data_IF_729484167977
#
_entry.id   IF_729484167977
#
_cell.length_a   1.000
_cell.length_b   1.000
_cell.length_c   1.000
_cell.angle_alpha   90.00
_cell.angle_beta   90.00
_cell.angle_gamma   90.00
#
_symmetry.space_group_name_H-M   'P 1'
#
loop_
_entity.id
_entity.type
_entity.pdbx_description
1 polymer ?
#
# COMPACT_ATOMS: atom_id res chain seq x y z
N UNK A 1 20.80 -13.02 3.19
CA UNK A 1 21.14 -14.25 3.98
C UNK A 1 22.48 -14.70 3.91
N UNK A 2 22.44 -15.80 4.93
CA UNK A 2 23.22 -17.59 4.56
C UNK A 2 22.73 -18.11 3.27
N UNK A 3 23.72 -18.65 2.78
CA UNK A 3 23.70 -19.71 1.81
C UNK A 3 23.20 -21.01 2.68
N UNK A 4 22.70 -22.42 2.56
CA UNK A 4 22.95 -23.20 3.03
C UNK A 4 23.90 -23.65 3.43
N UNK A 5 25.20 -23.74 3.16
CA UNK A 5 26.57 -24.39 3.76
C UNK A 5 26.60 -23.48 4.78
N UNK A 6 26.89 -21.96 4.66
CA UNK A 6 26.93 -21.11 5.68
C UNK A 6 25.77 -21.64 6.99
N UNK A 7 24.50 -21.73 6.77
CA UNK A 7 23.39 -21.75 7.91
C UNK A 7 23.93 -23.27 8.38
N UNK A 8 24.53 -24.32 7.44
CA UNK A 8 24.48 -25.29 8.15
C UNK A 8 25.93 -25.07 9.17
N UNK A 9 26.33 -24.78 9.03
CA UNK A 9 27.87 -24.26 9.98
C UNK A 9 27.38 -23.60 10.90
N UNK A 10 26.43 -22.65 11.10
CA UNK A 10 25.93 -21.83 11.89
C UNK A 10 25.19 -22.74 12.96
N UNK A 11 24.30 -23.81 11.95
CA UNK A 11 23.25 -24.30 12.55
C UNK A 11 23.94 -25.44 13.96
N UNK A 12 24.95 -25.86 13.36
CA UNK A 12 26.33 -26.56 13.97
C UNK A 12 26.74 -25.80 15.53
N UNK A 13 27.05 -24.70 15.19
CA UNK A 13 27.53 -23.67 16.64
C UNK A 13 26.47 -23.64 17.41
N UNK A 14 25.41 -23.18 16.53
CA UNK A 14 23.92 -22.67 17.94
C UNK A 14 24.21 -23.62 18.56
N UNK A 15 23.87 -25.13 18.35
CA UNK A 15 23.52 -26.71 18.77
C UNK A 15 24.18 -26.49 19.85
N UNK A 16 25.64 -26.81 19.65
CA UNK A 16 26.42 -26.70 20.51
C UNK A 16 26.76 -25.89 21.58
N UNK A 17 26.37 -24.72 21.03
CA UNK A 17 26.47 -23.59 22.49
C UNK A 17 24.82 -23.73 23.30
N UNK A 18 23.64 -24.20 22.84
CA UNK A 18 22.66 -24.45 23.13
C UNK A 18 22.88 -25.38 24.22
N UNK A 19 23.62 -26.48 23.69
CA UNK A 19 24.09 -27.66 24.50
C UNK A 19 24.73 -27.51 25.49
N UNK A 20 25.98 -26.68 25.51
CA UNK A 20 26.88 -25.99 26.56
C UNK A 20 26.07 -25.19 27.65
N UNK A 21 25.38 -24.51 27.06
CA UNK A 21 24.31 -23.86 28.11
C UNK A 21 23.23 -24.59 28.60
N UNK A 22 22.40 -24.96 28.18
CA UNK A 22 21.88 -26.26 28.83
C UNK A 22 22.68 -26.69 30.04
N UNK A 23 23.54 -28.09 29.95
CA UNK A 23 24.39 -28.13 30.53
C UNK A 23 25.23 -27.51 31.69
N UNK A 24 24.79 -26.47 31.99
CA UNK A 24 25.50 -25.55 32.65
C UNK A 24 27.02 -25.55 32.75
N UNK A 25 27.34 -25.72 31.73
CA UNK A 25 29.25 -25.03 31.32
C UNK A 25 29.65 -23.73 31.52
N UNK A 26 30.52 -23.69 32.37
CA UNK A 26 31.24 -22.13 32.33
C UNK A 26 31.66 -21.55 30.83
N UNK A 27 30.90 -20.11 30.39
CA UNK A 27 30.68 -19.31 31.86
C UNK A 27 29.03 -19.19 31.87
N UNK A 28 28.59 -20.39 31.33
CA UNK A 28 27.03 -20.15 31.80
C UNK A 28 26.27 -21.11 33.06
N UNK A 29 27.14 -21.65 33.73
CA UNK A 29 26.97 -22.40 34.87
C UNK A 29 28.52 -22.80 35.95
N UNK A 30 28.22 -23.64 36.66
CA UNK A 30 29.34 -23.80 37.51
C UNK A 30 30.44 -25.29 36.87
N UNK A 31 29.70 -25.99 35.70
CA UNK A 31 29.98 -27.22 35.27
C UNK A 31 31.31 -27.08 34.45
N UNK A 32 32.56 -27.71 34.44
CA UNK A 32 33.68 -27.72 33.45
C UNK A 32 33.07 -28.82 31.88
N UNK A 33 33.41 -28.89 31.30
CA UNK A 33 32.68 -29.43 29.81
C UNK A 33 33.40 -30.81 29.89
N UNK A 34 34.00 -31.37 30.47
CA UNK A 34 34.14 -32.66 30.65
C UNK A 34 33.60 -33.57 31.53
N UNK A 35 32.69 -32.72 32.84
CA UNK A 35 31.24 -33.15 33.65
C UNK A 35 30.50 -33.01 32.75
N UNK A 36 29.92 -32.30 31.95
CA UNK A 36 29.09 -32.15 31.05
C UNK A 36 29.03 -33.62 30.30
N UNK A 37 30.01 -33.79 29.53
CA UNK A 37 30.16 -34.88 28.47
C UNK A 37 29.97 -35.98 29.12
N UNK A 38 30.77 -36.34 30.00
CA UNK A 38 30.85 -37.76 31.14
C UNK A 38 29.18 -37.97 32.32
N UNK A 39 28.42 -36.98 32.11
CA UNK A 39 26.91 -36.62 32.71
C UNK A 39 26.05 -35.66 32.30
N UNK A 40 26.05 -36.06 31.33
CA UNK A 40 25.01 -35.20 30.34
C UNK A 40 23.31 -34.78 31.30
N UNK A 41 22.67 -33.47 31.03
CA UNK A 41 21.19 -33.01 31.45
C UNK A 41 20.68 -34.11 30.49
N UNK A 42 20.08 -34.29 31.42
CA UNK A 42 18.43 -35.67 30.99
C UNK A 42 19.51 -36.79 30.13
N UNK A 43 20.38 -37.36 30.30
CA UNK A 43 21.27 -37.95 29.40
C UNK A 43 21.34 -37.86 27.85
N UNK A 44 21.10 -37.08 28.08
CA UNK A 44 21.25 -36.65 26.39
C UNK A 44 22.93 -35.54 25.79
N UNK A 45 23.40 -36.58 25.07
CA UNK A 45 24.79 -36.10 24.46
C UNK A 45 24.77 -35.03 23.60
N UNK A 46 25.80 -34.44 23.47
CA UNK A 46 25.61 -33.49 21.83
C UNK A 46 25.66 -34.49 20.72
N UNK A 47 24.29 -34.16 20.07
CA UNK A 47 24.45 -34.89 18.01
C UNK A 47 24.73 -33.49 17.25
N UNK A 48 25.82 -33.76 17.01
CA UNK A 48 26.03 -32.83 15.69
C UNK A 48 25.23 -32.69 14.65
N UNK A 49 24.26 -31.86 14.50
CA UNK A 49 23.19 -31.82 13.43
C UNK A 49 23.59 -32.01 11.82
N UNK A 50 24.86 -31.56 11.63
CA UNK A 50 25.41 -32.11 10.50
C UNK A 50 27.04 -32.26 10.43
N UNK A 51 27.43 -33.20 9.47
CA UNK A 51 28.49 -33.42 9.51
C UNK A 51 29.40 -32.56 7.99
N UNK A 52 30.63 -32.75 8.03
CA UNK A 52 31.51 -32.10 7.38
C UNK A 52 30.98 -32.58 5.97
N UNK A 53 30.56 -34.17 5.68
CA UNK A 53 30.38 -34.42 4.38
C UNK A 53 29.11 -34.14 3.73
N UNK A 54 28.25 -33.67 5.10
CA UNK A 54 26.30 -33.19 4.72
C UNK A 54 26.98 -31.60 4.06
N UNK A 55 27.76 -31.07 4.63
CA UNK A 55 28.15 -29.75 4.82
C UNK A 55 28.78 -29.53 2.71
N UNK A 56 29.82 -30.52 2.85
CA UNK A 56 30.32 -30.28 1.20
C UNK A 56 29.38 -30.62 0.26
N UNK A 57 28.32 -32.25 0.30
CA UNK A 57 27.48 -32.50 -0.68
C UNK A 57 26.48 -31.38 -0.79
N UNK A 58 25.93 -30.34 -0.02
CA UNK A 58 24.45 -29.67 -0.03
C UNK A 58 24.93 -28.33 -1.28
N UNK A 59 23.93 -28.59 -1.91
CA UNK A 59 23.84 -27.31 -2.35
C UNK A 59 23.49 -25.63 -2.47
N UNK A 60 23.33 -24.79 -3.40
CA UNK A 60 23.26 -23.84 -2.87
C UNK A 60 21.80 -23.42 -1.87
N UNK A 61 20.88 -24.03 -1.51
CA UNK A 61 19.57 -24.20 -1.00
C UNK A 61 18.78 -23.34 -1.38
N UNK A 62 18.00 -22.85 -0.69
CA UNK A 62 16.50 -21.74 -0.75
C UNK A 62 17.15 -20.32 -0.65
N UNK A 63 17.80 -19.22 -1.88
CA UNK A 63 17.49 -17.81 -1.36
C UNK A 63 16.22 -17.28 -1.32
N UNK A 64 15.76 -17.45 -0.13
CA UNK A 64 14.15 -16.85 0.21
C UNK A 64 14.21 -14.96 -0.14
N UNK A 65 14.87 -14.62 -0.32
CA UNK A 65 14.96 -12.96 -0.52
C UNK A 65 14.92 -12.71 -2.04
N UNK A 66 16.21 -13.52 -2.52
CA UNK A 66 15.79 -13.97 -3.95
C UNK A 66 14.79 -13.97 -4.69
N UNK A 67 14.05 -14.81 -4.17
CA UNK A 67 12.98 -15.74 -4.76
C UNK A 67 11.68 -14.33 -4.70
N UNK A 68 11.67 -13.87 -3.59
CA UNK A 68 10.41 -12.49 -3.79
C UNK A 68 11.26 -11.31 -3.79
N UNK A 69 12.22 -10.98 -4.18
CA UNK A 69 12.60 -9.41 -4.19
C UNK A 69 12.93 -9.60 -5.96
N UNK A 70 13.00 -8.64 -6.63
CA UNK A 70 13.73 -7.94 -7.76
C UNK A 70 14.01 -6.99 -8.24
N UNK A 71 14.99 -6.97 -8.86
CA UNK A 71 15.50 -4.65 -9.36
C UNK A 71 14.02 -4.35 -9.43
N UNK A 72 14.17 -3.08 -9.12
CA UNK A 72 13.05 -2.20 -8.86
C UNK A 72 12.74 -1.25 -10.22
N UNK A 73 11.68 -0.37 -10.70
CA UNK A 73 12.54 0.45 -11.77
C UNK A 73 10.98 1.43 -11.67
N UNK A 74 11.66 2.87 -11.99
CA UNK A 74 10.47 4.07 -11.79
C UNK A 74 10.96 4.63 -13.29
N UNK A 75 9.59 4.71 -13.85
CA UNK A 75 9.43 5.70 -14.67
C UNK A 75 8.82 6.57 -15.04
N UNK A 76 8.86 7.88 -15.02
CA UNK A 76 8.31 9.24 -15.35
C UNK A 76 8.43 10.09 -16.54
N UNK A 77 6.97 10.46 -16.93
CA UNK A 77 7.21 11.06 -18.37
C UNK A 77 6.34 12.31 -17.75
N UNK A 78 6.18 13.16 -18.61
CA UNK A 78 5.79 14.63 -18.14
C UNK A 78 5.55 15.16 -19.91
N UNK A 79 4.33 15.28 -19.73
CA UNK A 79 4.14 16.60 -20.89
C UNK A 79 2.91 17.45 -20.47
N UNK A 80 3.24 18.72 -21.36
CA UNK A 80 2.57 19.65 -21.10
C UNK A 80 2.53 20.77 -22.23
N UNK A 81 1.50 21.20 -22.55
CA UNK A 81 1.08 22.40 -23.71
C UNK A 81 0.76 23.53 -22.79
N UNK A 82 1.22 24.90 -23.04
CA UNK A 82 0.85 25.82 -22.39
C UNK A 82 0.47 27.01 -23.53
N UNK A 83 -0.61 28.03 -23.50
CA UNK A 83 -0.77 28.83 -24.22
C UNK A 83 -1.95 29.81 -23.94
N UNK A 84 -1.91 31.09 -25.17
CA UNK A 84 -3.39 31.73 -24.67
C UNK A 84 -2.86 33.20 -25.26
N UNK A 85 -3.42 33.71 -24.93
CA UNK A 85 -3.89 35.49 -25.59
C UNK A 85 -3.79 36.12 -24.21
N UNK A 86 -3.83 37.68 -24.69
CA UNK A 86 -4.27 38.66 -23.37
C UNK A 86 -5.66 38.40 -23.04
N UNK A 87 -6.73 37.47 -23.53
CA UNK A 87 -7.92 37.45 -22.60
C UNK A 87 -7.75 35.72 -21.85
N UNK A 88 -7.41 34.75 -22.98
CA UNK A 88 -7.25 33.70 -22.76
C UNK A 88 -6.17 32.87 -22.58
N UNK A 89 -6.02 32.53 -20.98
CA UNK A 89 -4.47 31.31 -20.85
C UNK A 89 -5.43 30.02 -20.81
N UNK A 90 -4.38 29.39 -21.51
CA UNK A 90 -4.70 27.72 -21.04
C UNK A 90 -3.54 26.78 -20.90
N UNK A 91 -3.56 25.45 -20.01
CA UNK A 91 -2.28 24.54 -20.11
C UNK A 91 -3.57 23.22 -19.88
N UNK A 92 -2.54 22.40 -20.34
CA UNK A 92 -3.27 21.06 -20.31
C UNK A 92 -1.92 19.99 -20.74
N UNK A 93 -1.78 19.54 -19.31
CA UNK A 93 -0.74 18.37 -19.41
C UNK A 93 -1.80 16.70 -18.99
N UNK A 94 -0.11 16.12 -19.13
CA UNK A 94 0.02 14.86 -18.69
C UNK A 94 0.77 14.32 -18.22
N UNK A 95 0.81 13.56 -16.81
CA UNK A 95 1.89 12.64 -16.56
C UNK A 95 1.62 10.92 -16.22
N UNK A 96 2.93 9.90 -16.41
CA UNK A 96 2.17 8.97 -16.77
C UNK A 96 3.55 8.67 -15.42
N UNK A 97 3.18 7.63 -14.78
CA UNK A 97 4.42 7.01 -14.02
C UNK A 97 4.25 5.71 -13.26
N UNK A 98 5.03 5.00 -13.49
CA UNK A 98 4.83 3.63 -13.24
C UNK A 98 6.41 3.65 -12.16
N UNK A 99 6.07 2.61 -11.07
CA UNK A 99 7.34 2.37 -9.80
C UNK A 99 6.89 0.55 -9.91
N UNK A 100 8.05 -0.18 -10.12
CA UNK A 100 7.55 -1.41 -10.19
C UNK A 100 8.43 -1.53 -8.38
N UNK A 101 8.00 -2.01 -8.10
CA UNK A 101 8.38 -2.30 -6.50
C UNK A 101 9.92 -3.52 -6.47
N UNK A 102 10.78 -3.45 -5.14
CA UNK A 102 11.16 -4.10 -5.22
C UNK A 102 11.09 -5.78 -4.85
N UNK A 103 9.92 -5.65 -4.44
CA UNK A 103 9.53 -6.99 -3.76
C UNK A 103 8.69 -7.23 -4.94
N UNK A 104 8.65 -8.21 -5.60
CA UNK A 104 7.56 -9.09 -6.85
C UNK A 104 6.27 -9.32 -6.24
N UNK A 105 5.33 -8.61 -7.34
CA UNK A 105 3.89 -7.91 -7.09
C UNK A 105 3.42 -7.03 -6.45
N UNK A 106 4.59 -6.37 -6.19
CA UNK A 106 4.46 -4.85 -5.89
C UNK A 106 4.69 -3.52 -6.65
N UNK A 107 3.73 -2.82 -6.87
CA UNK A 107 3.83 -1.66 -7.96
C UNK A 107 3.11 -0.40 -8.22
N UNK A 108 3.00 0.00 -8.63
CA UNK A 108 1.92 1.20 -8.68
C UNK A 108 2.47 2.12 -10.29
N UNK A 109 1.21 2.45 -10.66
CA UNK A 109 1.31 3.14 -11.86
C UNK A 109 0.42 4.32 -11.98
N UNK A 110 0.41 5.79 -12.00
CA UNK A 110 -0.11 6.64 -12.18
C UNK A 110 -0.34 7.50 -13.62
N UNK A 111 -1.70 7.38 -13.79
CA UNK A 111 -1.65 8.38 -14.89
C UNK A 111 -2.79 9.88 -14.30
N UNK A 112 -1.97 11.11 -14.47
CA UNK A 112 -2.66 12.12 -14.64
C UNK A 112 -3.05 12.85 -15.52
N UNK A 113 -4.27 13.57 -15.99
CA UNK A 113 -4.66 14.31 -16.90
C UNK A 113 -5.10 15.53 -16.14
N UNK A 114 -4.57 17.32 -16.56
CA UNK A 114 -4.56 18.36 -16.15
C UNK A 114 -5.19 19.25 -16.92
N UNK A 115 -6.24 20.00 -16.67
CA UNK A 115 -6.50 20.89 -17.78
C UNK A 115 -6.79 22.37 -16.87
N UNK A 116 -6.35 23.53 -17.18
CA UNK A 116 -6.54 24.90 -16.68
C UNK A 116 -7.20 25.44 -17.84
N UNK A 117 -8.05 26.65 -17.38
CA UNK A 117 -8.81 27.52 -18.85
C UNK A 117 -8.97 28.53 -18.25
N UNK A 118 -8.68 29.89 -18.46
CA UNK A 118 -9.12 31.32 -18.04
C UNK A 118 -9.27 31.89 -18.83
N UNK A 119 -10.08 32.84 -18.80
CA UNK A 119 -11.33 33.49 -19.69
C UNK A 119 -11.46 34.98 -19.22
N UNK A 120 -11.00 36.05 -19.93
CA UNK A 120 -11.30 37.62 -19.49
C UNK A 120 -12.43 37.54 -20.64
N UNK A 121 -13.55 38.49 -20.71
CA UNK A 121 -14.58 38.52 -20.98
C UNK A 121 -15.27 40.04 -20.88
N UNK A 122 -15.96 40.48 -21.77
CA UNK A 122 -16.75 41.93 -21.64
C UNK A 122 -15.80 43.17 -20.65
N UNK A 123 -14.41 43.01 -20.34
CA UNK A 123 -13.66 43.77 -19.87
C UNK A 123 -14.05 43.87 -17.94
N UNK A 124 -15.24 43.04 -17.76
CA UNK A 124 -15.88 43.13 -16.14
C UNK A 124 -15.68 41.35 -16.13
N UNK A 125 -15.48 40.77 -16.80
CA UNK A 125 -15.49 39.19 -16.07
C UNK A 125 -14.27 38.73 -16.42
N UNK A 126 -13.90 37.47 -15.20
CA UNK A 126 -12.70 36.58 -15.43
C UNK A 126 -13.69 35.58 -15.18
N UNK A 127 -13.35 34.30 -15.83
CA UNK A 127 -13.97 33.27 -15.64
C UNK A 127 -12.90 31.52 -15.57
N UNK A 128 -12.74 30.60 -14.98
CA UNK A 128 -11.88 29.79 -15.19
C UNK A 128 -12.19 28.08 -14.52
N UNK A 129 -11.45 27.35 -15.45
CA UNK A 129 -12.08 26.00 -15.18
C UNK A 129 -10.65 25.18 -14.99
N UNK A 130 -10.17 24.16 -13.47
CA UNK A 130 -9.30 23.75 -13.12
C UNK A 130 -10.25 22.21 -12.99
N UNK A 131 -9.55 21.25 -13.96
CA UNK A 131 -9.81 19.78 -13.90
C UNK A 131 -8.51 19.14 -13.39
N UNK A 132 -8.04 18.27 -12.88
CA UNK A 132 -7.33 16.94 -12.52
C UNK A 132 -8.46 15.66 -12.59
N UNK A 133 -7.73 15.42 -14.05
CA UNK A 133 -8.29 13.73 -13.37
C UNK A 133 -6.89 12.69 -13.06
N UNK A 134 -7.16 11.62 -12.29
CA UNK A 134 -6.10 10.81 -11.66
C UNK A 134 -6.31 9.15 -12.03
N UNK A 135 -5.92 8.40 -12.28
CA UNK A 135 -6.13 6.96 -12.34
C UNK A 135 -4.73 6.55 -11.42
N UNK A 136 -5.64 5.76 -10.49
CA UNK A 136 -3.93 5.03 -10.05
C UNK A 136 -4.00 3.25 -9.50
N UNK A 137 -3.70 2.54 -10.47
CA UNK A 137 -3.43 1.16 -10.25
C UNK A 137 -2.54 0.51 -9.15
N UNK A 138 -2.60 -0.18 -8.17
CA UNK A 138 -1.94 -0.35 -7.55
C UNK A 138 -1.48 -1.99 -7.40
N UNK A 139 -0.47 -2.97 -7.52
CA UNK A 139 -0.03 -4.08 -7.24
C UNK A 139 0.27 -4.24 -5.65
N UNK A 140 -0.59 -4.57 -4.85
CA UNK A 140 -0.19 -4.82 -3.74
C UNK A 140 0.60 -6.46 -3.30
N UNK A 141 1.34 -6.60 -2.31
CA UNK A 141 1.82 -7.92 -1.96
C UNK A 141 1.62 -7.87 -0.26
N UNK A 142 1.06 -8.61 0.39
CA UNK A 142 1.35 -8.83 1.59
C UNK A 142 2.54 -8.96 2.60
N UNK A 143 2.49 -7.49 3.06
CA UNK A 143 3.82 -6.84 3.63
C UNK A 143 3.55 -6.72 5.08
N UNK A 144 2.08 -7.47 5.55
CA UNK A 144 1.25 -8.03 6.96
C UNK A 144 2.01 -6.87 8.08
N UNK A 145 0.83 -6.57 8.73
CA UNK A 145 0.89 -6.21 10.52
C UNK A 145 0.84 -6.87 11.10
N UNK A 146 0.03 -7.99 10.66
CA UNK A 146 -0.22 -9.73 11.87
C UNK A 146 0.32 -10.55 11.65
N UNK A 147 0.48 -11.13 13.01
CA UNK A 147 1.24 -12.28 13.39
C UNK A 147 1.05 -13.78 12.08
N UNK A 148 2.06 -14.89 12.52
CA UNK A 148 1.59 -16.04 12.06
C UNK A 148 1.38 -16.27 10.80
N UNK A 149 0.32 -16.52 10.31
CA UNK A 149 0.00 -16.90 9.15
C UNK A 149 -0.57 -15.56 8.41
N UNK A 150 -0.64 -14.74 8.76
CA UNK A 150 -0.77 -13.65 8.14
C UNK A 150 0.76 -12.90 8.04
N UNK A 151 1.70 -13.34 8.40
CA UNK A 151 3.09 -12.67 8.71
C UNK A 151 3.21 -12.07 7.10
N UNK A 152 3.88 -11.31 6.93
CA UNK A 152 4.36 -10.24 5.87
C UNK A 152 5.79 -11.21 5.60
N UNK A 153 5.51 -11.07 3.89
CA UNK A 153 6.41 -11.57 3.08
C UNK A 153 8.13 -11.36 3.08
N UNK A 154 8.02 -10.47 3.94
CA UNK A 154 10.03 -10.25 4.35
C UNK A 154 9.84 -11.44 5.79
N UNK A 155 9.32 -10.79 6.57
CA UNK A 155 9.19 -11.62 8.01
C UNK A 155 9.20 -12.84 7.66
N UNK A 156 8.37 -13.77 6.60
CA UNK A 156 8.41 -15.21 6.29
C UNK A 156 9.40 -15.57 5.75
N UNK A 157 10.49 -14.64 4.61
CA UNK A 157 11.18 -15.18 3.66
C UNK A 157 12.70 -15.20 4.80
N UNK A 158 13.06 -14.23 6.02
CA UNK A 158 14.01 -14.39 6.81
C UNK A 158 14.03 -15.18 8.44
N UNK A 159 12.83 -15.49 8.44
CA UNK A 159 12.62 -16.84 9.42
C UNK A 159 12.78 -18.23 8.47
N UNK A 160 12.43 -18.42 7.31
CA UNK A 160 12.86 -19.11 6.61
C UNK A 160 14.04 -20.06 6.55
N UNK A 161 14.39 -21.26 7.03
CA UNK A 161 15.60 -21.65 6.43
C UNK A 161 15.90 -22.24 5.50
N UNK A 162 16.66 -21.71 4.31
CA UNK A 162 17.59 -22.12 3.33
C UNK A 162 17.70 -23.78 2.70
N UNK A 163 17.43 -24.35 4.18
CA UNK A 163 17.26 -26.13 3.79
C UNK A 163 15.77 -26.34 3.22
N UNK A 164 14.76 -25.58 3.71
CA UNK A 164 13.54 -25.70 3.20
C UNK A 164 13.16 -25.57 1.77
N UNK A 165 12.99 -26.34 0.78
CA UNK A 165 12.44 -25.95 -0.47
C UNK A 165 11.16 -25.19 -0.55
N UNK A 166 11.64 -23.71 -1.37
CA UNK A 166 10.61 -22.84 -2.09
C UNK A 166 8.95 -23.78 -2.49
N UNK A 167 9.19 -25.09 -3.24
CA UNK A 167 8.02 -25.37 -3.65
C UNK A 167 8.38 -26.85 -3.63
N UNK A 168 7.43 -27.75 -3.64
CA UNK A 168 7.65 -29.53 -3.97
C UNK A 168 6.44 -29.60 -4.71
N UNK A 169 7.42 -29.73 -5.89
CA UNK A 169 6.69 -30.35 -7.28
C UNK A 169 6.20 -32.07 -7.36
N UNK A 170 6.35 -32.70 -6.09
CA UNK A 170 6.33 -33.95 -6.21
C UNK A 170 4.44 -33.70 -4.87
N UNK A 171 4.38 -33.36 -4.43
CA UNK A 171 3.51 -32.77 -3.44
C UNK A 171 2.54 -31.74 -4.09
N UNK A 172 3.06 -31.15 -5.05
CA UNK A 172 2.15 -29.39 -5.05
C UNK A 172 2.03 -28.56 -4.26
N UNK A 173 2.80 -28.77 -2.80
CA UNK A 173 2.55 -27.62 -1.82
C UNK A 173 3.85 -27.12 -1.93
N UNK A 174 3.44 -25.54 -1.07
CA UNK A 174 4.61 -25.06 -0.26
C UNK A 174 4.60 -25.21 1.13
N UNK A 175 6.07 -26.35 1.31
CA UNK A 175 6.76 -26.19 2.77
C UNK A 175 6.66 -25.02 3.75
N UNK A 176 6.12 -25.87 4.54
CA UNK A 176 6.51 -24.82 6.08
C UNK A 176 7.77 -24.98 6.60
N UNK A 177 8.29 -24.17 7.64
CA UNK A 177 9.53 -24.43 8.57
C UNK A 177 8.42 -25.31 9.71
N UNK A 178 9.39 -26.56 9.47
CA UNK A 178 8.65 -27.26 10.83
C UNK A 178 8.89 -26.52 12.38
N UNK A 179 9.67 -25.94 12.33
CA UNK A 179 10.23 -25.04 13.68
C UNK A 179 8.78 -23.67 14.01
N UNK A 180 8.32 -23.29 12.97
CA UNK A 180 7.23 -22.19 12.62
C UNK A 180 6.02 -22.64 12.11
N UNK A 181 5.64 -23.65 11.97
CA UNK A 181 4.67 -24.31 11.29
C UNK A 181 3.20 -23.31 10.79
N UNK A 182 3.36 -22.66 11.63
CA UNK A 182 2.26 -21.17 11.24
C UNK A 182 2.77 -19.92 10.64
N UNK A 183 3.90 -19.93 10.19
CA UNK A 183 4.84 -19.39 9.23
C UNK A 183 4.33 -19.66 7.79
N UNK A 184 3.88 -19.12 7.06
CA UNK A 184 3.87 -19.12 5.63
C UNK A 184 5.14 -19.49 4.83
N UNK A 185 5.05 -20.68 3.72
CA UNK A 185 5.89 -19.67 2.85
C UNK A 185 6.12 -18.74 1.98
N UNK A 186 7.33 -18.09 2.03
CA UNK A 186 7.20 -16.46 1.60
C UNK A 186 6.82 -16.96 0.18
N UNK A 187 7.25 -17.68 -0.48
CA UNK A 187 7.20 -17.55 -2.12
C UNK A 187 5.57 -18.15 -2.70
N UNK A 188 4.69 -18.85 -1.39
CA UNK A 188 3.47 -18.89 -2.03
C UNK A 188 2.92 -17.88 -1.74
N UNK A 189 3.13 -16.37 -1.09
CA UNK A 189 2.41 -15.15 -0.53
C UNK A 189 2.25 -14.40 -2.08
N UNK A 190 3.45 -14.64 -3.34
CA UNK A 190 3.04 -14.10 -4.15
C UNK A 190 1.86 -14.77 -5.09
N UNK A 191 1.50 -15.83 -4.64
CA UNK A 191 -0.31 -16.00 -5.31
C UNK A 191 -1.19 -15.44 -5.05
N UNK A 192 -0.91 -14.60 -3.93
CA UNK A 192 -2.02 -13.75 -3.71
C UNK A 192 -2.49 -12.89 -4.73
N UNK A 193 -3.47 -12.22 -4.32
CA UNK A 193 -4.22 -10.85 -5.77
C UNK A 193 -4.36 -10.14 -4.98
N UNK A 194 -3.69 -8.58 -4.75
CA UNK A 194 -4.38 -7.70 -4.08
C UNK A 194 -4.42 -6.37 -5.16
N UNK A 195 -5.22 -5.78 -5.85
CA UNK A 195 -5.18 -4.71 -6.78
C UNK A 195 -6.11 -3.86 -6.22
N UNK A 196 -5.26 -2.86 -5.82
CA UNK A 196 -5.93 -1.40 -5.94
C UNK A 196 -6.32 -0.71 -7.25
N UNK A 197 -7.17 0.05 -7.26
CA UNK A 197 -7.69 0.76 -8.28
C UNK A 197 -8.37 2.27 -7.88
N UNK A 198 -7.70 3.50 -8.24
CA UNK A 198 -8.26 4.76 -7.59
C UNK A 198 -8.36 6.01 -8.61
N UNK A 199 -9.94 6.04 -8.80
CA UNK A 199 -10.22 6.84 -10.45
C UNK A 199 -10.46 8.09 -9.32
N UNK A 200 -10.02 9.47 -9.42
CA UNK A 200 -10.25 10.14 -8.95
C UNK A 200 -10.53 11.71 -9.86
N UNK A 201 -11.26 12.51 -9.96
CA UNK A 201 -11.90 13.46 -10.40
C UNK A 201 -11.89 14.71 -9.54
N UNK A 202 -10.97 15.65 -9.71
CA UNK A 202 -10.64 16.88 -9.11
C UNK A 202 -11.30 18.05 -10.34
N UNK A 203 -12.38 19.10 -9.76
CA UNK A 203 -12.31 19.90 -10.70
C UNK A 203 -13.33 20.81 -9.99
N UNK A 204 -12.80 22.07 -10.45
CA UNK A 204 -13.26 23.61 -10.06
C UNK A 204 -13.53 24.87 -11.32
N UNK A 205 -14.36 24.74 -10.74
CA UNK A 205 -14.84 26.32 -11.82
C UNK A 205 -15.77 27.29 -11.06
N UNK A 206 -14.90 28.67 -11.65
CA UNK A 206 -14.88 29.85 -11.44
C UNK A 206 -15.65 30.77 -11.84
N UNK A 207 -16.18 32.03 -11.33
CA UNK A 207 -16.82 33.26 -12.10
C UNK A 207 -16.28 34.34 -11.05
N UNK A 208 -15.87 35.06 -11.47
CA UNK A 208 -15.02 36.82 -11.34
C UNK A 208 -15.88 37.90 -11.98
N UNK A 209 -16.10 38.83 -10.93
CA UNK A 209 -16.58 39.84 -11.31
C UNK A 209 -15.94 41.26 -10.69
N UNK A 210 -15.62 42.48 -11.81
CA UNK A 210 -15.11 43.43 -11.66
C UNK A 210 -15.78 45.15 -11.77
N UNK A 211 -16.74 44.66 -10.78
CA UNK A 211 -18.30 46.19 -11.20
C UNK A 211 -17.69 47.33 -10.91
N UNK A 212 -16.62 47.21 -10.25
CA UNK A 212 -15.93 48.54 -10.10
C UNK A 212 -14.86 48.73 -9.38
N UNK A 213 -13.92 49.63 -10.08
CA UNK A 213 -12.73 49.64 -9.25
C UNK A 213 -12.09 49.37 -8.03
N UNK A 214 -11.50 48.18 -7.79
CA UNK A 214 -11.17 47.87 -6.26
C UNK A 214 -11.87 46.63 -5.68
N UNK A 215 -13.33 46.49 -6.49
CA UNK A 215 -14.28 45.54 -5.81
C UNK A 215 -13.80 44.50 -6.87
N UNK A 216 -14.00 43.23 -6.18
CA UNK A 216 -13.83 41.90 -7.07
C UNK A 216 -15.03 40.60 -6.27
N UNK A 217 -16.10 40.08 -7.23
CA UNK A 217 -16.81 39.48 -6.83
C UNK A 217 -16.40 38.28 -7.21
N UNK A 218 -16.43 37.03 -6.34
CA UNK A 218 -15.99 35.41 -7.25
C UNK A 218 -17.00 34.88 -6.76
N UNK A 219 -17.23 33.63 -7.89
CA UNK A 219 -18.24 32.69 -7.29
C UNK A 219 -17.32 31.26 -7.56
N UNK A 220 -17.69 30.38 -6.84
CA UNK A 220 -16.60 28.99 -6.58
C UNK A 220 -17.33 28.08 -6.88
N UNK A 221 -17.16 26.88 -7.79
CA UNK A 221 -18.11 25.38 -7.66
C UNK A 221 -16.85 24.43 -7.84
N UNK A 222 -17.14 23.59 -6.59
CA UNK A 222 -15.68 22.65 -6.74
C UNK A 222 -16.19 20.96 -6.37
N UNK A 223 -15.62 19.98 -7.05
CA UNK A 223 -15.89 18.61 -7.07
C UNK A 223 -14.62 18.14 -6.80
N UNK A 224 -14.47 17.20 -5.65
CA UNK A 224 -13.72 15.87 -5.55
C UNK A 224 -14.65 14.68 -5.77
N UNK A 225 -14.37 13.85 -6.52
CA UNK A 225 -15.13 12.42 -6.75
C UNK A 225 -13.81 11.76 -6.34
N UNK A 226 -13.43 10.50 -5.86
CA UNK A 226 -13.02 9.67 -5.33
C UNK A 226 -13.87 8.09 -5.28
N UNK A 227 -13.64 7.51 -6.90
CA UNK A 227 -13.78 6.14 -6.84
C UNK A 227 -12.53 5.21 -6.39
N UNK A 228 -12.84 3.86 -5.42
CA UNK A 228 -11.59 3.32 -4.60
C UNK A 228 -12.28 1.64 -4.57
N UNK A 229 -11.51 1.16 -5.66
CA UNK A 229 -12.31 -0.47 -5.71
C UNK A 229 -10.46 -1.11 -5.14
N UNK A 230 -10.48 -2.28 -4.12
CA UNK A 230 -9.91 -2.89 -3.91
C UNK A 230 -10.65 -4.72 -4.59
N UNK A 231 -9.89 -5.58 -5.13
CA UNK A 231 -9.77 -6.67 -4.85
C UNK A 231 -8.86 -7.56 -4.60
N UNK A 232 -9.13 -8.68 -3.66
CA UNK A 232 -8.51 -9.43 -2.82
C UNK A 232 -8.72 -11.25 -3.45
N UNK A 233 -7.57 -11.56 -3.38
CA UNK A 233 -7.82 -12.92 -3.67
C UNK A 233 -6.30 -13.93 -2.62
N UNK A 234 -7.13 -14.54 -2.04
CA UNK A 234 -5.88 -15.47 -1.12
C UNK A 234 -6.64 -17.14 -1.61
N UNK A 235 -5.37 -17.64 -2.50
CA UNK A 235 -5.46 -18.94 -3.16
C UNK A 235 -5.30 -19.82 -2.11
N UNK A 236 -5.66 -21.07 -1.88
CA UNK A 236 -5.50 -22.25 -1.24
C UNK A 236 -4.07 -22.74 -1.51
N UNK A 237 -3.17 -21.65 -2.10
CA UNK A 237 -1.62 -22.55 -2.33
C UNK A 237 -0.70 -21.67 -1.14
N UNK A 238 -1.69 -20.68 -0.18
CA UNK A 238 -1.45 -19.85 1.07
C UNK A 238 -1.63 -20.70 2.22
N UNK A 239 -0.87 -20.25 3.45
CA UNK A 239 -1.28 -21.40 4.63
C UNK A 239 -2.34 -20.51 5.10
N UNK A 240 -2.91 -19.10 5.17
CA UNK A 240 -4.37 -18.88 5.41
C UNK A 240 -5.08 -19.60 4.39
N UNK A 241 -5.00 -18.57 3.32
CA UNK A 241 -5.96 -19.25 2.33
C UNK A 241 -6.34 -20.66 2.36
N UNK A 242 -5.42 -22.06 2.32
CA UNK A 242 -5.97 -23.43 2.85
C UNK A 242 -6.95 -23.47 3.79
N UNK A 243 -6.21 -22.72 5.00
CA UNK A 243 -7.78 -22.70 6.18
C UNK A 243 -8.75 -22.25 5.72
N UNK A 244 -8.70 -21.51 5.08
CA UNK A 244 -9.96 -20.92 4.75
C UNK A 244 -10.59 -20.97 3.51
N UNK A 245 -10.27 -22.32 3.19
CA UNK A 245 -10.43 -22.87 1.94
C UNK A 245 -11.14 -22.13 0.40
N UNK A 246 -9.88 -20.96 0.53
CA UNK A 246 -9.84 -19.55 -0.90
C UNK A 246 -10.71 -18.71 -0.54
N UNK A 247 -9.96 -17.47 -0.58
CA UNK A 247 -10.69 -16.28 0.67
C UNK A 247 -10.40 -15.06 -1.04
N UNK A 248 -11.75 -14.64 -1.29
CA UNK A 248 -11.82 -13.15 -2.34
C UNK A 248 -12.79 -12.23 -1.73
N UNK A 249 -11.85 -11.29 -1.82
CA UNK A 249 -12.80 -9.93 -1.01
C UNK A 249 -12.83 -8.98 -2.38
N UNK A 250 -14.36 -8.44 -2.80
CA UNK A 250 -14.33 -7.02 -3.51
C UNK A 250 -14.41 -6.17 -2.97
N UNK A 251 -14.21 -4.56 -2.67
CA UNK A 251 -14.76 -3.28 -1.84
C UNK A 251 -15.00 -2.21 -2.93
N UNK A 252 -15.80 -1.56 -3.21
CA UNK A 252 -15.76 -0.24 -3.83
C UNK A 252 -15.92 0.87 -2.92
N UNK A 253 -15.49 1.95 -2.79
CA UNK A 253 -15.55 3.11 -2.03
C UNK A 253 -15.76 3.85 -2.82
N UNK A 254 -16.99 4.75 -2.71
CA UNK A 254 -17.27 6.01 -3.16
C UNK A 254 -17.28 7.38 -2.82
N UNK A 255 -16.21 8.21 -3.01
CA UNK A 255 -15.94 8.84 -1.88
C UNK A 255 -16.55 10.56 -2.96
N UNK A 256 -17.27 11.57 -2.29
CA UNK A 256 -17.93 12.69 -3.00
C UNK A 256 -17.77 13.84 -2.47
N UNK A 257 -16.88 15.00 -2.69
CA UNK A 257 -17.23 16.46 -2.12
C UNK A 257 -17.46 17.56 -3.19
N UNK A 258 -18.18 18.32 -2.70
CA UNK A 258 -18.80 19.23 -3.15
C UNK A 258 -18.29 20.78 -2.67
N UNK A 259 -17.93 21.77 -2.84
CA UNK A 259 -17.85 22.90 -2.77
C UNK A 259 -18.64 24.23 -3.38
N UNK A 260 -19.41 25.00 -2.19
CA UNK A 260 -19.97 26.53 -3.40
C UNK A 260 -19.16 27.27 -2.49
N UNK A 261 -18.56 28.41 -2.80
CA UNK A 261 -18.50 29.52 -2.10
C UNK A 261 -18.22 30.71 -2.89
N UNK A 262 -18.65 31.34 -2.22
CA UNK A 262 -18.99 33.27 -2.44
C UNK A 262 -18.12 34.12 -1.62
N UNK A 263 -17.46 34.99 -2.35
CA UNK A 263 -16.38 35.67 -1.76
C UNK A 263 -16.65 37.56 -2.38
N UNK A 264 -16.51 38.65 -1.64
CA UNK A 264 -16.64 39.82 -2.04
C UNK A 264 -15.08 40.30 -1.13
N UNK A 265 -14.33 41.09 -2.20
CA UNK A 265 -13.19 41.46 -1.84
C UNK A 265 -12.77 42.62 -2.42
N UNK A 266 -12.67 43.91 -1.57
CA UNK A 266 -12.32 45.25 -1.84
C UNK A 266 -10.95 45.94 -1.28
N UNK A 267 -10.54 46.00 -2.14
CA UNK A 267 -9.29 46.57 -2.11
C UNK A 267 -8.79 47.92 -2.75
N UNK A 268 -8.47 48.96 -1.77
CA UNK A 268 -8.27 50.17 -2.90
C UNK A 268 -7.05 50.93 -1.43
N UNK A 269 -6.41 51.92 -2.26
CA UNK A 269 -5.57 52.47 -1.31
C UNK A 269 -5.89 53.87 -1.26
N UNK A 270 -6.25 54.61 -0.52
CA UNK A 270 -6.50 56.59 -0.20
C UNK A 270 -4.90 57.26 -0.71
N UNK A 271 -5.10 58.36 -0.67
CA UNK A 271 -4.20 59.33 -1.18
C UNK A 271 -2.51 58.48 -1.10
N UNK A 272 -3.01 57.26 -1.40
CA UNK A 272 -1.17 56.35 -1.50
C UNK A 272 -0.61 56.49 -0.33
N UNK A 273 -1.23 56.57 0.71
CA UNK A 273 -1.05 56.31 2.17
C UNK A 273 -1.39 55.35 3.49
N UNK A 274 -2.98 55.12 2.52
CA UNK A 274 -3.72 54.54 3.55
C UNK A 274 -4.42 53.44 2.45
N UNK A 275 -4.05 51.99 3.36
CA UNK A 275 -4.56 50.58 2.08
C UNK A 275 -5.58 50.31 3.14
N UNK A 276 -6.94 49.77 2.17
CA UNK A 276 -8.10 49.37 2.65
C UNK A 276 -8.20 48.23 2.40
N UNK A 277 -8.14 47.10 2.75
CA UNK A 277 -8.77 45.63 2.43
C UNK A 277 -10.19 45.10 3.41
N UNK A 278 -10.96 44.72 2.72
CA UNK A 278 -12.09 44.29 3.30
C UNK A 278 -12.12 43.01 2.27
N UNK A 279 -12.71 41.78 3.12
CA UNK A 279 -13.04 40.65 2.69
C UNK A 279 -14.48 39.88 3.00
N UNK A 280 -15.67 39.83 2.33
CA UNK A 280 -16.94 38.50 3.12
C UNK A 280 -16.70 38.03 2.23
N UNK A 281 -17.31 36.80 2.54
CA UNK A 281 -17.24 35.27 2.43
C UNK A 281 -18.53 34.29 3.05
N UNK A 282 -18.86 33.61 2.19
CA UNK A 282 -19.77 32.42 2.54
C UNK A 282 -19.22 31.15 1.63
N UNK A 283 -19.46 29.99 2.32
CA UNK A 283 -19.02 28.50 1.97
C UNK A 283 -19.98 27.67 2.52
N UNK A 284 -20.69 27.25 1.13
CA UNK A 284 -21.17 25.36 1.72
C UNK A 284 -20.31 24.46 1.05
N UNK A 285 -20.15 23.24 2.10
CA UNK A 285 -19.55 21.93 1.83
C UNK A 285 -20.51 20.80 2.25
N UNK A 286 -20.76 20.08 0.70
CA UNK A 286 -21.32 18.60 1.46
C UNK A 286 -20.18 17.50 1.17
N UNK A 287 -20.03 16.29 2.23
CA UNK A 287 -19.45 15.10 1.60
C UNK A 287 -20.38 13.83 1.62
N UNK A 288 -20.26 13.19 0.93
CA UNK A 288 -20.89 11.87 1.15
C UNK A 288 -19.90 10.84 0.74
N UNK A 289 -19.78 9.60 1.70
CA UNK A 289 -19.06 8.36 1.74
C UNK A 289 -20.51 7.06 1.40
N UNK A 290 -19.82 6.29 0.52
CA UNK A 290 -20.47 5.04 0.13
C UNK A 290 -19.21 3.74 0.62
N UNK A 291 -19.86 2.66 0.96
CA UNK A 291 -19.09 1.91 0.80
C UNK A 291 -20.25 0.13 0.38
N UNK A 292 -19.20 -0.44 -0.49
CA UNK A 292 -20.14 -1.51 -1.33
C UNK A 292 -19.19 -2.59 -0.99
N UNK A 293 -19.18 -3.22 -0.24
CA UNK A 293 -19.08 -4.53 0.38
C UNK A 293 -19.21 -5.93 -0.61
N UNK A 294 -18.44 -6.62 -1.79
CA UNK A 294 -18.75 -7.99 -1.92
C UNK A 294 -17.78 -9.15 -1.95
N UNK A 295 -18.18 -10.15 -0.78
CA UNK A 295 -17.50 -10.70 -0.43
C UNK A 295 -17.67 -12.41 -1.37
N UNK A 296 -16.54 -12.91 -2.07
CA UNK A 296 -17.28 -14.24 -2.77
C UNK A 296 -16.34 -15.47 -2.49
N UNK A 297 -16.87 -16.09 -0.97
CA UNK A 297 -16.93 -17.75 -0.88
C UNK A 297 -17.11 -18.48 -2.17
N UNK A 298 -15.26 -18.94 -2.51
CA UNK A 298 -15.83 -19.95 -3.64
C UNK A 298 -16.90 -21.00 -2.93
N UNK A 299 -17.25 -21.89 -3.76
CA UNK A 299 -18.50 -22.51 -3.37
C UNK A 299 -17.83 -24.21 -2.82
N UNK A 300 -18.55 -24.35 -1.77
CA UNK A 300 -18.61 -25.63 -1.39
C UNK A 300 -19.22 -26.52 -1.78
N UNK A 301 -19.09 -27.54 -2.22
CA UNK A 301 -19.98 -28.65 -3.04
C UNK A 301 -21.11 -28.56 -2.04
N UNK A 302 -21.92 -28.23 -2.27
CA UNK A 302 -23.34 -28.14 -1.61
C UNK A 302 -23.44 -27.16 -0.68
N UNK A 303 -24.39 -25.82 -1.09
CA UNK A 303 -25.28 -25.40 -0.50
C UNK A 303 -25.27 -23.48 -1.56
N UNK A 304 -26.38 -22.97 -1.16
CA UNK A 304 -26.00 -21.68 -1.84
C UNK A 304 -26.20 -20.95 -1.20
N UNK A 305 -25.53 -19.68 -1.77
CA UNK A 305 -24.49 -18.24 -1.50
C UNK A 305 -25.64 -17.36 -1.37
N UNK A 306 -25.23 -16.92 0.43
CA UNK A 306 -26.70 -15.72 0.94
C UNK A 306 -26.53 -14.13 -0.26
N UNK A 307 -27.45 -13.32 -0.73
CA UNK A 307 -26.68 -12.31 -1.34
C UNK A 307 -26.68 -11.47 -0.10
N UNK A 308 -25.61 -10.45 0.37
CA UNK A 308 -24.90 -10.03 1.29
C UNK A 308 -24.99 -8.53 0.66
N UNK A 309 -25.87 -7.23 1.62
CA UNK A 309 -26.53 -6.13 1.02
C UNK A 309 -25.33 -4.83 1.38
N UNK A 310 -25.40 -3.76 0.74
CA UNK A 310 -24.49 -2.24 0.95
C UNK A 310 -24.88 -2.08 2.30
N UNK A 311 -23.75 -1.09 2.55
CA UNK A 311 -23.62 -0.88 4.41
C UNK A 311 -24.19 0.81 3.69
N UNK A 312 -25.14 1.49 4.69
CA UNK A 312 -25.43 2.88 4.50
C UNK A 312 -24.23 3.71 4.71
N UNK A 313 -24.01 4.99 3.65
CA UNK A 313 -22.97 5.74 3.77
C UNK A 313 -23.56 7.00 4.88
N UNK A 314 -21.96 7.85 5.30
CA UNK A 314 -22.48 8.83 5.97
C UNK A 314 -22.47 9.93 4.87
N UNK A 315 -23.47 11.07 5.24
CA UNK A 315 -23.84 12.31 4.57
C UNK A 315 -23.55 13.46 5.62
N UNK A 316 -22.58 14.17 5.13
CA UNK A 316 -22.71 15.57 6.47
C UNK A 316 -22.83 17.12 5.51
N UNK A 317 -23.22 18.37 6.05
CA UNK A 317 -22.90 19.42 5.51
C UNK A 317 -22.00 20.31 6.61
N UNK A 318 -21.10 20.95 5.84
CA UNK A 318 -20.91 22.09 6.62
C UNK A 318 -21.46 23.79 5.41
N UNK A 319 -21.59 24.26 6.50
CA UNK A 319 -21.26 25.84 6.27
C UNK A 319 -20.59 27.00 7.23
N UNK A 320 -19.93 27.89 6.43
CA UNK A 320 -19.12 28.77 6.76
C UNK A 320 -19.65 30.24 6.36
N UNK A 321 -19.01 31.38 7.19
CA UNK A 321 -18.96 32.60 7.20
C UNK A 321 -17.55 33.30 7.86
N UNK A 322 -16.85 34.37 6.68
CA UNK A 322 -15.75 34.50 7.01
C UNK A 322 -15.71 36.37 6.68
N UNK A 323 -14.98 36.56 7.44
CA UNK A 323 -15.07 38.74 7.09
C UNK A 323 -13.56 38.81 8.06
N UNK A 324 -12.56 39.33 7.02
CA UNK A 324 -11.38 39.88 7.20
C UNK A 324 -11.25 41.55 6.99
#
# INVERSE_FOLDING_TARGET
MLSLKEWMVEKNKSTWEYWIWENQVSPWGNRTLEEAIAAPKNGQAYMRPYTEADIAGTGAGTDWLGLITRNGSIQEHNLSIRGGSKDTQYMVSFNYYDNKGIIKNSGMSRYTIKSNLDQRFLGIFKTGVNLTLTRIDNDNTQLGSEQYEKSGIIRAAVQMGPHIKAYDPETGEYPVNPLLGTQPNPYSLLNNIDKGRTDRLLGNVYVEAYPVNGLTLRFNAGIDRANISRKTYEPKTTLWGKAQQGNADIYTIDNNQYLLEATANYNRTFADVHKLNLLLGASYEQFEYELQPRQQQLPHRWFPLPQHGSWNGNEGRRFGLFKE
#
